data_IF_115888125920
#
_entry.id   IF_115888125920
#
_cell.length_a   1.000
_cell.length_b   1.000
_cell.length_c   1.000
_cell.angle_alpha   90.00
_cell.angle_beta   90.00
_cell.angle_gamma   90.00
#
_symmetry.space_group_name_H-M   'P 1'
#
loop_
_entity.id
_entity.type
_entity.pdbx_description
1 polymer ?
#
# COMPACT_ATOMS: atom_id res chain seq x y z
N UNK A 1 -11.46 -27.05 -27.65
CA UNK A 1 -10.50 -26.07 -26.53
C UNK A 1 -9.03 -26.49 -26.27
N UNK A 2 -8.22 -26.08 -25.70
CA UNK A 2 -6.72 -26.11 -26.05
C UNK A 2 -6.46 -26.48 -24.16
N UNK A 3 -5.55 -27.30 -24.47
CA UNK A 3 -5.43 -28.28 -22.24
C UNK A 3 -3.98 -28.02 -22.06
N UNK A 4 -3.57 -27.70 -21.25
CA UNK A 4 -2.12 -28.18 -20.47
C UNK A 4 -2.04 -29.75 -20.22
N UNK A 5 -0.37 -30.08 -20.77
CA UNK A 5 -0.64 -30.97 -20.32
C UNK A 5 -0.38 -31.93 -18.78
N UNK A 6 -0.20 -30.71 -17.78
CA UNK A 6 0.40 -30.75 -16.42
C UNK A 6 -0.35 -30.51 -15.48
N UNK A 7 -1.84 -29.95 -15.98
CA UNK A 7 -2.33 -29.54 -14.67
C UNK A 7 -3.93 -29.60 -15.68
N UNK A 8 -5.09 -29.30 -15.16
CA UNK A 8 -6.46 -29.05 -15.68
C UNK A 8 -6.42 -27.90 -16.30
N UNK A 9 -5.74 -27.25 -16.61
CA UNK A 9 -6.09 -25.72 -16.94
C UNK A 9 -6.54 -25.61 -18.97
N UNK A 10 -7.08 -25.13 -19.04
CA UNK A 10 -7.65 -25.25 -20.57
C UNK A 10 -7.74 -23.63 -21.23
N UNK A 11 -7.90 -23.31 -22.10
CA UNK A 11 -8.12 -22.30 -22.74
C UNK A 11 -8.54 -22.20 -24.39
N UNK A 12 -9.21 -21.44 -24.77
CA UNK A 12 -9.94 -21.51 -26.21
C UNK A 12 -8.57 -20.92 -27.10
N UNK A 13 -7.92 -20.41 -26.65
CA UNK A 13 -6.78 -20.28 -27.66
C UNK A 13 -5.36 -20.36 -27.35
N UNK A 14 -4.52 -21.22 -28.20
CA UNK A 14 -3.26 -22.00 -28.23
C UNK A 14 -2.55 -20.84 -27.82
N UNK A 15 -2.37 -19.95 -27.73
CA UNK A 15 -1.03 -18.93 -26.94
C UNK A 15 -1.59 -18.99 -25.67
N UNK A 16 -2.42 -18.67 -24.93
CA UNK A 16 -2.79 -18.77 -23.58
C UNK A 16 -2.14 -20.34 -22.96
N UNK A 17 -2.90 -21.64 -23.30
CA UNK A 17 -1.93 -22.51 -22.92
C UNK A 17 -0.42 -23.07 -23.13
N UNK A 18 0.41 -21.90 -24.01
CA UNK A 18 1.74 -21.67 -23.97
C UNK A 18 2.29 -21.09 -23.17
N UNK A 19 1.51 -19.72 -22.69
CA UNK A 19 1.66 -19.00 -21.91
C UNK A 19 1.74 -19.41 -20.12
N UNK A 20 0.44 -19.97 -20.18
CA UNK A 20 0.31 -20.63 -18.92
C UNK A 20 1.20 -22.12 -18.79
N UNK A 21 2.15 -22.92 -19.44
CA UNK A 21 3.20 -23.71 -19.14
C UNK A 21 4.23 -22.83 -19.02
N UNK A 22 4.44 -22.17 -18.81
CA UNK A 22 5.64 -20.82 -18.49
C UNK A 22 5.25 -21.04 -17.01
N UNK A 23 4.09 -21.54 -16.10
CA UNK A 23 4.15 -21.32 -14.30
C UNK A 23 4.70 -22.60 -13.95
N UNK A 24 4.86 -23.44 -14.82
CA UNK A 24 5.35 -25.18 -14.32
C UNK A 24 6.80 -24.90 -14.63
N UNK A 25 7.56 -24.21 -15.49
CA UNK A 25 8.67 -24.23 -15.31
C UNK A 25 9.43 -23.28 -14.06
N UNK A 26 10.25 -24.32 -13.53
CA UNK A 26 11.36 -23.93 -12.38
C UNK A 26 11.87 -22.33 -13.01
N UNK A 27 12.92 -22.12 -13.58
CA UNK A 27 13.18 -21.31 -14.19
C UNK A 27 12.76 -19.95 -14.43
N UNK A 28 12.85 -19.62 -13.18
CA UNK A 28 12.54 -17.73 -12.70
C UNK A 28 13.48 -16.80 -13.39
N UNK A 29 12.95 -15.98 -13.95
CA UNK A 29 13.75 -14.67 -14.10
C UNK A 29 14.01 -13.34 -12.93
N UNK A 30 15.09 -13.32 -12.45
CA UNK A 30 15.43 -12.63 -11.79
C UNK A 30 15.95 -11.04 -11.51
N UNK A 31 15.32 -10.45 -10.64
CA UNK A 31 16.13 -9.08 -11.13
C UNK A 31 17.46 -8.79 -9.98
N UNK A 32 18.34 -8.11 -10.76
CA UNK A 32 19.65 -8.12 -10.21
C UNK A 32 20.11 -7.27 -8.99
N UNK A 33 18.50 -5.94 -8.74
CA UNK A 33 18.72 -5.17 -8.09
C UNK A 33 18.16 -5.43 -6.73
N UNK A 34 17.30 -6.73 -6.71
CA UNK A 34 16.42 -7.38 -5.27
C UNK A 34 16.12 -8.91 -5.41
N UNK A 35 15.27 -8.74 -4.89
CA UNK A 35 15.14 -10.52 -4.78
C UNK A 35 13.48 -11.10 -5.75
N UNK A 36 13.27 -9.57 -6.45
CA UNK A 36 12.13 -9.93 -7.24
C UNK A 36 12.26 -11.04 -8.03
N UNK A 37 11.45 -12.08 -8.53
CA UNK A 37 11.25 -12.61 -9.72
C UNK A 37 10.68 -13.21 -10.37
N UNK A 38 9.80 -13.72 -11.55
CA UNK A 38 8.71 -13.60 -12.23
C UNK A 38 9.01 -14.32 -13.52
N UNK A 39 8.34 -15.54 -14.01
CA UNK A 39 8.51 -16.03 -14.94
C UNK A 39 8.17 -15.15 -16.65
N UNK A 40 7.84 -13.99 -16.16
CA UNK A 40 7.58 -13.03 -17.49
C UNK A 40 8.34 -12.20 -17.42
N UNK A 41 9.23 -11.98 -18.95
CA UNK A 41 9.89 -11.05 -19.28
C UNK A 41 9.25 -9.65 -19.00
N UNK A 42 8.23 -9.28 -19.43
CA UNK A 42 7.60 -8.14 -19.84
C UNK A 42 7.16 -7.61 -18.54
N UNK A 43 7.16 -8.62 -17.20
CA UNK A 43 6.60 -8.46 -15.69
C UNK A 43 8.15 -7.93 -15.45
N UNK A 44 9.36 -8.48 -15.77
CA UNK A 44 10.47 -8.22 -15.30
C UNK A 44 11.23 -6.68 -15.66
N UNK A 45 10.78 -6.58 -17.18
CA UNK A 45 11.40 -5.33 -17.96
C UNK A 45 10.58 -4.16 -17.07
N UNK A 46 9.02 -4.35 -16.92
CA UNK A 46 8.10 -3.47 -16.17
C UNK A 46 8.51 -3.21 -14.41
N UNK A 47 9.10 -4.62 -13.73
CA UNK A 47 9.46 -3.96 -12.50
C UNK A 47 11.12 -3.31 -12.24
N UNK A 48 11.82 -3.55 -13.47
CA UNK A 48 12.90 -2.03 -13.41
C UNK A 48 12.76 -1.39 -13.46
N UNK A 49 11.66 -0.55 -14.07
CA UNK A 49 11.63 0.54 -14.26
C UNK A 49 11.38 1.53 -12.55
N UNK A 50 11.07 0.06 -11.19
CA UNK A 50 11.24 0.62 -10.12
C UNK A 50 12.41 1.25 -9.30
N UNK A 51 13.61 0.72 -9.76
CA UNK A 51 14.20 0.43 -9.43
C UNK A 51 15.08 2.10 -9.91
N UNK A 52 14.76 2.36 -11.33
CA UNK A 52 15.50 4.17 -12.19
C UNK A 52 15.14 5.09 -11.40
N UNK A 53 15.76 6.01 -11.44
CA UNK A 53 15.28 7.50 -10.90
C UNK A 53 14.20 8.13 -11.82
N UNK A 54 13.47 9.09 -11.52
CA UNK A 54 12.18 9.56 -12.14
C UNK A 54 12.96 10.79 -13.20
N UNK A 55 14.06 10.62 -13.19
CA UNK A 55 14.36 10.95 -14.51
C UNK A 55 15.11 10.38 -15.23
N UNK A 56 15.67 9.34 -15.28
CA UNK A 56 15.81 7.84 -16.49
C UNK A 56 14.58 7.17 -17.07
N UNK A 57 13.45 7.28 -16.34
CA UNK A 57 12.04 7.16 -16.90
C UNK A 57 10.93 7.97 -17.44
N UNK A 58 10.30 7.62 -18.49
CA UNK A 58 9.13 8.34 -18.70
C UNK A 58 8.25 8.04 -17.63
N UNK A 59 7.83 8.80 -16.75
CA UNK A 59 7.06 9.29 -15.87
C UNK A 59 5.79 9.55 -16.37
N UNK A 60 4.49 9.58 -15.39
CA UNK A 60 3.42 10.12 -15.99
C UNK A 60 3.17 11.13 -14.89
N UNK A 61 2.88 12.37 -15.27
CA UNK A 61 2.78 13.54 -14.05
C UNK A 61 1.19 14.32 -14.49
N UNK A 62 0.47 14.61 -13.00
CA UNK A 62 -0.45 14.65 -13.11
C UNK A 62 -0.60 16.69 -13.02
N UNK A 63 -1.35 16.97 -14.24
CA UNK A 63 -1.47 18.42 -14.01
C UNK A 63 -1.65 19.25 -12.90
N UNK A 64 -2.76 18.85 -12.28
CA UNK A 64 -3.64 19.28 -11.17
C UNK A 64 -2.58 19.31 -10.08
N UNK A 65 -1.93 18.48 -9.27
CA UNK A 65 -0.82 18.59 -8.49
C UNK A 65 0.76 17.98 -8.90
N UNK A 66 1.33 18.16 -9.91
CA UNK A 66 2.67 17.82 -9.92
C UNK A 66 2.94 16.68 -10.03
N UNK A 67 1.59 15.58 -9.10
CA UNK A 67 2.34 14.07 -8.63
C UNK A 67 2.91 13.17 -9.84
N UNK A 68 3.97 12.62 -10.08
CA UNK A 68 4.45 11.69 -10.99
C UNK A 68 4.27 10.05 -10.31
N UNK A 69 3.51 9.61 -11.70
CA UNK A 69 3.60 8.00 -11.38
C UNK A 69 4.72 7.15 -12.42
N UNK A 70 5.32 6.04 -11.98
CA UNK A 70 6.13 5.32 -13.30
C UNK A 70 5.09 4.79 -14.31
N UNK A 71 4.47 4.73 -14.07
CA UNK A 71 2.90 3.64 -15.11
C UNK A 71 1.62 4.77 -14.89
N UNK A 72 1.02 4.42 -16.09
CA UNK A 72 -0.45 5.32 -16.34
C UNK A 72 -1.53 4.69 -15.62
N UNK A 73 -1.76 3.37 -15.43
CA UNK A 73 -2.90 3.27 -14.23
C UNK A 73 -2.59 4.02 -12.75
N UNK A 74 -1.43 4.16 -12.06
CA UNK A 74 -0.94 4.50 -11.12
C UNK A 74 -1.83 6.24 -11.46
N UNK A 75 -1.17 6.77 -12.46
CA UNK A 75 -2.07 8.05 -12.69
C UNK A 75 -3.10 8.42 -12.91
N UNK A 76 -4.31 7.34 -13.54
CA UNK A 76 -5.00 7.12 -13.33
C UNK A 76 -5.95 6.73 -12.44
N UNK A 77 -5.71 5.94 -11.17
CA UNK A 77 -5.58 6.48 -10.19
C UNK A 77 -6.01 6.93 -9.13
N UNK A 78 -4.06 7.60 -9.12
CA UNK A 78 -4.43 8.80 -8.61
C UNK A 78 -5.29 9.66 -9.29
N UNK A 79 -5.79 10.22 -10.02
CA UNK A 79 -6.40 10.68 -10.35
C UNK A 79 -7.86 10.94 -9.51
N UNK A 80 -8.02 9.75 -9.08
CA UNK A 80 -9.54 9.89 -8.46
C UNK A 80 -9.28 10.59 -6.83
N UNK A 81 -8.15 11.07 -7.02
CA UNK A 81 -8.01 11.73 -5.57
C UNK A 81 -8.39 13.63 -5.85
N UNK A 82 -8.81 13.99 -7.32
CA UNK A 82 -8.74 15.48 -7.73
C UNK A 82 -9.99 15.59 -7.83
N UNK A 83 -10.66 14.00 -8.09
CA UNK A 83 -12.16 14.55 -8.87
C UNK A 83 -12.70 14.47 -7.64
N UNK A 84 -13.53 15.33 -6.84
CA UNK A 84 -14.35 15.69 -5.98
C UNK A 84 -16.14 15.22 -6.20
N UNK A 85 -15.76 15.86 -7.49
CA UNK A 85 -17.60 15.94 -7.88
C UNK A 85 -17.30 15.39 -9.28
N UNK A 86 -18.14 13.91 -9.51
CA UNK A 86 -18.37 13.89 -10.17
C UNK A 86 -17.97 11.93 -10.55
N UNK A 87 -16.86 12.06 -9.86
CA UNK A 87 -16.80 10.24 -9.84
C UNK A 87 -17.77 9.33 -9.10
N UNK A 88 -18.30 8.30 -10.01
CA UNK A 88 -19.06 7.12 -9.86
C UNK A 88 -17.93 6.46 -8.66
N UNK A 89 -18.36 6.36 -7.72
CA UNK A 89 -18.04 5.80 -6.50
C UNK A 89 -18.26 4.27 -6.33
N UNK A 90 -17.78 3.35 -6.05
CA UNK A 90 -18.41 2.39 -6.05
C UNK A 90 -18.85 1.77 -4.19
N UNK A 91 -20.13 2.11 -4.58
CA UNK A 91 -21.15 1.73 -3.12
C UNK A 91 -21.15 0.32 -2.87
N UNK A 92 -20.97 -0.04 -1.44
CA UNK A 92 -21.59 -1.16 -1.16
C UNK A 92 -23.38 -1.44 -1.19
N UNK A 93 -23.73 -2.41 -1.17
CA UNK A 93 -25.43 -2.94 -1.67
C UNK A 93 -25.86 -3.16 -0.28
N UNK A 94 -24.72 -3.31 0.94
CA UNK A 94 -25.47 -3.48 2.52
C UNK A 94 -24.93 -2.67 3.42
N UNK A 95 -24.49 -1.83 3.28
CA UNK A 95 -24.69 -0.35 4.12
C UNK A 95 -24.24 0.90 3.70
N UNK A 96 -23.69 2.19 3.72
CA UNK A 96 -23.46 3.05 3.28
C UNK A 96 -22.28 3.68 3.08
N UNK A 97 -21.65 2.56 3.19
CA UNK A 97 -20.03 2.52 2.39
C UNK A 97 -19.67 2.98 1.47
N UNK A 98 -18.70 3.43 0.66
CA UNK A 98 -19.19 3.70 -0.79
C UNK A 98 -17.27 4.29 -0.76
N UNK A 99 -16.68 3.71 -2.06
CA UNK A 99 -14.82 4.20 -2.13
C UNK A 99 -15.00 4.21 -3.91
N UNK A 100 -14.16 5.34 -4.13
CA UNK A 100 -13.59 5.39 -5.70
C UNK A 100 -12.75 4.18 -5.85
N UNK A 101 -12.00 2.95 -4.99
CA UNK A 101 -11.33 2.22 -5.61
C UNK A 101 -11.96 0.68 -5.52
N UNK A 102 -12.64 -0.12 -6.63
CA UNK A 102 -13.38 -1.12 -7.03
C UNK A 102 -12.57 -2.14 -5.81
N UNK A 103 -11.42 -1.86 -5.52
CA UNK A 103 -10.60 -3.49 -4.71
C UNK A 103 -10.79 -3.03 -3.24
N UNK A 104 -11.22 -2.07 -3.02
CA UNK A 104 -11.46 -1.33 -1.44
C UNK A 104 -12.89 -1.65 -1.27
N UNK A 105 -14.01 -1.85 -1.88
CA UNK A 105 -15.23 -2.19 -2.31
C UNK A 105 -14.76 -3.52 -1.94
N UNK A 106 -14.88 -4.35 -2.20
CA UNK A 106 -14.14 -6.02 -2.18
C UNK A 106 -13.73 -6.71 -0.79
N UNK A 107 -12.56 -5.29 -0.81
CA UNK A 107 -12.07 -6.09 0.73
C UNK A 107 -13.11 -5.54 1.42
N UNK A 108 -13.75 -4.65 1.69
CA UNK A 108 -14.55 -4.25 2.55
C UNK A 108 -15.83 -5.13 2.75
N UNK A 109 -16.61 -5.42 1.60
CA UNK A 109 -17.66 -6.35 1.89
C UNK A 109 -16.63 -7.72 2.33
N UNK A 110 -15.76 -7.87 1.75
CA UNK A 110 -14.99 -9.48 2.80
C UNK A 110 -14.83 -9.28 3.80
N UNK A 111 -14.36 -8.02 4.70
CA UNK A 111 -14.24 -7.85 6.28
C UNK A 111 -15.41 -7.68 6.77
N UNK A 112 -16.85 -7.23 6.47
CA UNK A 112 -17.48 -6.63 7.00
C UNK A 112 -18.98 -7.51 6.75
N UNK A 113 -19.01 -8.04 5.51
CA UNK A 113 -20.23 -8.45 5.33
C UNK A 113 -19.86 -10.02 4.87
N UNK A 114 -19.21 -10.60 5.15
CA UNK A 114 -19.20 -11.76 5.08
C UNK A 114 -18.40 -12.89 6.31
N UNK A 115 -18.87 -13.71 6.61
CA UNK A 115 -18.33 -14.67 7.14
C UNK A 115 -16.79 -15.19 7.18
N UNK A 116 -16.56 -14.73 6.02
CA UNK A 116 -14.85 -15.48 5.33
C UNK A 116 -14.41 -15.92 6.42
N UNK A 117 -13.99 -17.50 6.43
CA UNK A 117 -12.68 -17.90 6.69
C UNK A 117 -11.65 -16.80 7.38
N UNK A 118 -11.37 -16.64 8.52
CA UNK A 118 -10.27 -16.18 8.87
C UNK A 118 -8.64 -16.70 9.16
N UNK A 119 -7.54 -16.07 8.74
CA UNK A 119 -6.77 -16.45 8.76
C UNK A 119 -6.07 -16.66 10.24
N UNK A 120 -6.07 -17.38 10.76
CA UNK A 120 -5.34 -17.87 11.85
C UNK A 120 -3.87 -18.50 11.94
N UNK A 121 -3.06 -17.25 13.10
CA UNK A 121 -1.84 -17.20 13.74
C UNK A 121 -1.50 -18.65 13.84
N UNK A 122 -0.32 -19.37 13.88
CA UNK A 122 -0.10 -21.15 14.33
C UNK A 122 0.70 -20.50 15.34
N UNK A 123 0.85 -19.01 15.90
CA UNK A 123 1.46 -19.17 17.44
C UNK A 123 1.26 -18.10 18.34
N UNK A 124 0.14 -17.91 18.28
CA UNK A 124 -1.03 -17.47 19.15
C UNK A 124 -2.74 -17.42 18.70
N UNK A 125 -3.70 -16.64 19.55
CA UNK A 125 -4.82 -16.77 19.27
C UNK A 125 -5.25 -15.65 18.13
N UNK A 126 -4.26 -14.76 17.83
CA UNK A 126 -4.66 -13.93 16.76
C UNK A 126 -4.90 -14.67 15.47
N UNK A 127 -6.11 -13.84 15.25
CA UNK A 127 -6.91 -14.42 13.69
C UNK A 127 -6.87 -12.89 12.83
N UNK A 128 -7.23 -13.11 11.48
CA UNK A 128 -7.12 -11.77 10.40
C UNK A 128 -7.81 -12.26 9.22
N UNK A 129 -8.94 -11.75 8.89
CA UNK A 129 -10.13 -11.83 7.79
C UNK A 129 -8.98 -11.56 6.35
N UNK A 130 -7.82 -10.96 6.70
CA UNK A 130 -6.68 -10.51 5.75
C UNK A 130 -5.32 -11.18 5.52
N UNK A 131 -5.07 -11.75 4.99
CA UNK A 131 -3.37 -12.75 4.40
C UNK A 131 -2.57 -11.41 4.93
N UNK A 132 -2.35 -10.24 4.44
CA UNK A 132 -1.08 -9.53 4.84
C UNK A 132 -1.83 -8.88 5.78
N UNK A 133 -2.69 -8.91 6.81
CA UNK A 133 -2.43 -8.49 8.03
C UNK A 133 -2.10 -9.63 9.04
N UNK A 134 -2.39 -11.03 8.91
CA UNK A 134 -1.63 -12.25 9.29
C UNK A 134 -0.32 -11.63 9.19
N UNK A 135 0.36 -11.32 8.00
CA UNK A 135 1.87 -11.47 7.49
C UNK A 135 2.46 -10.58 7.95
N UNK A 136 2.01 -9.95 8.99
CA UNK A 136 2.39 -8.44 9.16
C UNK A 136 2.39 -8.69 10.77
N UNK A 137 1.36 -9.34 11.16
CA UNK A 137 1.49 -9.98 12.61
C UNK A 137 2.09 -11.08 12.80
N UNK A 138 2.77 -11.84 11.65
CA UNK A 138 3.72 -12.94 11.71
C UNK A 138 5.12 -13.01 12.28
N UNK A 139 5.22 -10.68 11.85
CA UNK A 139 6.61 -10.48 12.20
C UNK A 139 6.79 -10.46 13.58
N UNK A 140 6.00 -10.30 14.48
CA UNK A 140 6.07 -10.30 16.04
C UNK A 140 6.40 -11.20 16.48
N UNK A 141 6.27 -12.52 15.82
CA UNK A 141 6.86 -13.73 16.01
C UNK A 141 8.00 -14.28 15.84
N UNK A 142 8.82 -13.54 14.67
CA UNK A 142 9.60 -14.04 14.21
C UNK A 142 10.75 -12.75 15.32
N UNK A 143 12.12 -13.83 15.50
CA UNK A 143 13.28 -13.64 16.13
C UNK A 143 13.56 -12.10 15.33
N UNK A 144 14.00 -10.83 16.23
CA UNK A 144 14.61 -9.92 15.44
C UNK A 144 15.67 -9.59 14.94
N UNK A 145 16.53 -11.18 15.43
CA UNK A 145 18.48 -11.39 14.06
C UNK A 145 17.39 -11.61 12.95
N UNK A 146 16.70 -12.59 13.09
CA UNK A 146 16.15 -12.69 11.09
C UNK A 146 15.27 -11.84 10.80
N UNK A 147 15.06 -11.27 11.38
CA UNK A 147 14.55 -10.11 10.44
C UNK A 147 15.31 -8.69 9.79
N UNK A 148 14.88 -8.90 8.67
CA UNK A 148 15.26 -7.37 7.75
C UNK A 148 14.84 -6.51 7.80
N UNK A 149 15.24 -5.49 9.75
CA UNK A 149 14.70 -4.46 9.78
C UNK A 149 14.75 -3.27 8.81
N UNK A 150 14.14 -2.47 8.39
CA UNK A 150 14.61 -1.04 8.10
C UNK A 150 15.01 0.02 8.83
N UNK A 151 16.36 0.40 8.44
CA UNK A 151 17.00 0.81 9.62
C UNK A 151 16.77 2.64 9.41
N UNK A 152 16.49 3.65 10.23
CA UNK A 152 16.32 4.92 9.56
C UNK A 152 17.44 5.57 9.10
N UNK A 153 17.79 6.42 8.62
CA UNK A 153 18.90 6.69 7.64
C UNK A 153 19.36 8.16 8.88
N UNK A 154 19.03 8.75 9.78
CA UNK A 154 19.19 9.87 10.66
C UNK A 154 19.45 9.37 11.94
N UNK A 155 18.91 8.32 12.49
CA UNK A 155 19.33 7.97 13.64
C UNK A 155 19.08 6.29 13.98
N UNK A 156 19.48 5.96 14.98
CA UNK A 156 19.46 4.35 15.22
C UNK A 156 18.42 3.24 15.15
N UNK A 157 17.25 4.30 15.14
CA UNK A 157 15.79 3.46 15.14
C UNK A 157 15.62 2.76 13.86
N UNK A 158 15.93 1.15 13.96
CA UNK A 158 15.34 -0.16 13.04
C UNK A 158 13.89 -0.16 13.53
N UNK A 159 12.64 -0.74 12.13
CA UNK A 159 11.63 -0.92 12.50
C UNK A 159 11.59 -2.19 11.55
N UNK A 160 10.07 -2.81 12.16
CA UNK A 160 10.04 -4.12 11.41
C UNK A 160 9.21 -4.52 9.90
N UNK A 161 8.57 -3.08 9.96
CA UNK A 161 8.10 -2.65 8.48
C UNK A 161 8.54 -1.09 8.16
N UNK A 162 8.64 -1.14 6.67
CA UNK A 162 8.58 0.15 5.69
C UNK A 162 7.64 0.97 5.95
N UNK A 163 6.63 1.08 6.47
CA UNK A 163 5.88 1.67 6.75
C UNK A 163 5.87 2.43 7.73
N UNK A 164 6.29 1.74 9.05
CA UNK A 164 6.99 2.37 10.55
C UNK A 164 7.85 2.90 10.72
N UNK A 165 8.70 2.24 9.59
CA UNK A 165 10.29 3.60 8.92
C UNK A 165 9.64 4.85 8.46
N UNK A 166 8.71 5.12 7.81
CA UNK A 166 8.29 6.06 7.03
C UNK A 166 7.53 6.89 7.60
N UNK A 167 6.90 6.29 8.74
CA UNK A 167 6.08 6.88 10.11
C UNK A 167 7.13 7.62 10.83
N UNK A 168 7.71 7.15 10.85
CA UNK A 168 9.07 7.35 11.75
C UNK A 168 9.54 9.03 11.38
N UNK A 169 9.72 8.33 9.95
CA UNK A 169 10.89 9.66 9.31
C UNK A 169 9.65 10.80 9.18
N UNK A 170 8.64 10.64 9.03
CA UNK A 170 7.63 11.97 8.86
C UNK A 170 7.45 12.61 10.61
N UNK A 171 7.71 11.92 11.65
CA UNK A 171 7.60 12.37 13.19
C UNK A 171 8.89 13.28 13.64
N UNK A 172 9.92 12.22 13.39
CA UNK A 172 11.11 12.39 14.10
C UNK A 172 11.83 13.26 13.12
N UNK A 173 11.99 13.72 11.93
CA UNK A 173 12.94 14.05 10.76
C UNK A 173 12.65 14.58 9.72
N UNK A 174 11.17 14.83 9.58
CA UNK A 174 10.48 15.90 9.01
C UNK A 174 10.58 17.56 9.39
N UNK A 175 10.63 18.03 8.65
CA UNK A 175 10.25 19.98 9.51
C UNK A 175 9.08 19.75 9.80
N UNK A 176 8.71 20.72 11.05
CA UNK A 176 7.08 20.88 11.12
C UNK A 176 6.62 21.51 10.38
N UNK A 177 5.12 20.48 9.87
CA UNK A 177 4.15 21.33 8.50
C UNK A 177 2.93 21.92 9.04
N UNK A 178 2.73 21.44 10.56
CA UNK A 178 1.48 21.98 11.55
C UNK A 178 1.62 23.20 11.77
N UNK A 179 0.94 23.93 11.91
CA UNK A 179 0.98 25.29 13.10
C UNK A 179 -0.50 25.36 13.59
N UNK A 180 -0.49 25.49 15.01
CA UNK A 180 -1.59 25.70 16.16
C UNK A 180 -1.97 27.08 15.65
N UNK A 181 -3.16 27.30 15.51
CA UNK A 181 -3.78 28.77 14.62
C UNK A 181 -3.67 29.42 15.86
N UNK A 182 -4.00 29.33 17.45
CA UNK A 182 -3.88 29.94 18.46
C UNK A 182 -2.72 30.50 19.31
N UNK A 183 -1.94 29.34 19.30
CA UNK A 183 -0.53 30.31 19.73
C UNK A 183 0.90 29.79 19.08
N UNK A 184 0.56 29.36 17.75
CA UNK A 184 1.61 29.65 16.83
C UNK A 184 2.65 27.98 16.69
N UNK A 185 2.25 27.47 17.74
CA UNK A 185 3.09 26.01 18.29
C UNK A 185 2.98 24.88 17.13
N UNK A 186 4.37 24.44 16.70
CA UNK A 186 4.55 23.80 15.39
C UNK A 186 4.69 22.49 15.65
N UNK A 187 4.02 21.54 14.80
CA UNK A 187 4.48 19.92 14.97
C UNK A 187 4.45 19.47 13.72
N UNK A 188 4.87 18.42 13.49
CA UNK A 188 5.38 17.45 12.39
C UNK A 188 4.61 16.30 11.88
N UNK A 189 3.20 16.09 13.21
CA UNK A 189 2.12 15.76 12.70
C UNK A 189 0.66 15.68 12.94
N UNK A 190 0.01 15.66 12.19
CA UNK A 190 -1.54 16.14 12.48
C UNK A 190 -2.13 15.92 13.93
N UNK A 191 -2.35 14.79 13.90
CA UNK A 191 -2.26 13.86 15.44
C UNK A 191 -1.86 14.55 16.45
N UNK A 192 -0.31 15.30 16.43
CA UNK A 192 0.51 15.46 17.40
C UNK A 192 0.01 17.04 17.86
N UNK A 193 -0.62 17.96 16.63
CA UNK A 193 -1.45 19.07 16.72
C UNK A 193 -2.93 19.17 16.94
N UNK A 194 -3.39 17.61 17.23
CA UNK A 194 -4.84 17.80 17.52
C UNK A 194 -4.81 17.09 19.17
N UNK A 195 -3.69 16.74 19.66
CA UNK A 195 -3.36 16.68 21.00
C UNK A 195 -2.46 17.44 21.84
N UNK A 196 -2.17 18.43 20.87
CA UNK A 196 -1.44 19.58 21.83
C UNK A 196 -2.72 20.82 21.58
N UNK A 197 -3.66 20.87 21.11
CA UNK A 197 -5.02 21.57 21.05
C UNK A 197 -5.77 21.24 22.20
N UNK A 198 -6.02 19.87 22.06
CA UNK A 198 -6.94 19.35 23.35
C UNK A 198 -5.99 19.35 24.63
N UNK A 199 -5.25 19.47 24.74
CA UNK A 199 -4.58 19.71 26.18
C UNK A 199 -3.87 21.00 26.76
N UNK A 200 -3.55 22.08 25.84
CA UNK A 200 -3.37 23.13 26.14
C UNK A 200 -4.29 24.27 25.83
N UNK A 201 -5.35 23.78 25.37
CA UNK A 201 -6.30 25.06 24.63
C UNK A 201 -7.75 24.33 25.12
N UNK A 202 -8.24 25.32 25.38
CA UNK A 202 -10.33 25.27 25.66
C UNK A 202 -11.28 25.05 24.52
N UNK A 203 -11.82 24.34 24.47
CA UNK A 203 -12.63 23.84 23.73
C UNK A 203 -13.19 24.73 22.79
N UNK A 204 -13.56 26.36 22.91
CA UNK A 204 -14.26 27.21 22.10
C UNK A 204 -13.16 27.71 21.13
N UNK A 205 -11.88 27.06 21.42
CA UNK A 205 -10.86 27.33 20.47
C UNK A 205 -10.55 26.22 19.20
N UNK A 206 -11.16 25.38 19.26
CA UNK A 206 -10.89 24.33 18.58
C UNK A 206 -11.36 24.39 17.18
N UNK A 207 -12.49 24.79 17.22
CA UNK A 207 -13.06 25.64 15.65
C UNK A 207 -12.06 26.31 14.86
N UNK A 208 -11.01 27.22 15.87
CA UNK A 208 -10.04 28.05 14.65
C UNK A 208 -9.21 27.63 14.19
N UNK A 209 -8.89 26.25 14.11
CA UNK A 209 -7.49 25.39 13.74
C UNK A 209 -8.20 24.62 12.95
N UNK A 210 -7.64 24.43 11.57
CA UNK A 210 -8.10 24.16 10.79
C UNK A 210 -7.53 22.37 10.36
N UNK A 211 -8.29 20.91 11.16
CA UNK A 211 -7.65 19.86 10.69
C UNK A 211 -6.84 19.46 9.41
#
# INVERSE_FOLDING_TARGET
>A
MYKCGECDFQAKIKCHVISHQRLHQTNMLKCTQCSFQTKYREALKRHQILHKDAAEVRVFVCEICGYTAKRKHNLKGHMLKHKDQGVVMHKCSLCKFQTKYKEALSRHKRLIHTDDKVHQCPHCDYQAKIVSYLKKHLLQHKDPSELKLYKCSYCNIATKTISQRNSHMKIAHSPPKFQCAVCGHKTRGKNNLKNHILRNHPREQWSKSTF
#
